data_IF_808784055106
#
_entry.id   IF_808784055106
#
_cell.length_a   1.000
_cell.length_b   1.000
_cell.length_c   1.000
_cell.angle_alpha   90.00
_cell.angle_beta   90.00
_cell.angle_gamma   90.00
#
_symmetry.space_group_name_H-M   'P 1'
#
loop_
_entity.id
_entity.type
_entity.pdbx_description
1 polymer ?
#
# COMPACT_ATOMS: atom_id res chain seq x y z
N UNK A 1 13.07 -8.60 -7.02
CA UNK A 1 11.57 -8.82 -6.39
C UNK A 1 10.88 -7.60 -5.77
N UNK A 2 11.89 -7.13 -5.28
CA UNK A 2 11.41 -5.45 -4.39
C UNK A 2 11.49 -4.11 -5.72
N UNK A 3 11.85 -4.95 -7.22
CA UNK A 3 12.22 -3.68 -7.81
C UNK A 3 10.93 -2.99 -8.45
N UNK A 4 9.71 -3.46 -8.43
CA UNK A 4 8.70 -2.65 -9.23
C UNK A 4 8.00 -1.82 -8.59
N UNK A 5 7.82 -1.70 -6.88
CA UNK A 5 7.52 -0.39 -6.14
C UNK A 5 8.78 0.19 -6.08
N UNK A 6 10.22 0.07 -6.14
CA UNK A 6 11.30 0.60 -5.84
C UNK A 6 12.00 1.10 -7.42
N UNK A 7 11.49 1.35 -8.77
CA UNK A 7 11.74 1.65 -9.63
C UNK A 7 10.38 2.69 -10.04
N UNK A 8 9.01 3.01 -9.48
CA UNK A 8 7.90 3.91 -10.13
C UNK A 8 8.38 4.83 -8.56
N UNK A 9 7.64 5.84 -9.11
CA UNK A 9 7.25 7.31 -7.72
C UNK A 9 5.77 6.60 -7.50
N UNK A 10 5.36 6.84 -5.87
CA UNK A 10 4.07 7.01 -5.03
C UNK A 10 3.11 7.58 -6.20
N UNK A 11 3.43 8.43 -6.47
CA UNK A 11 2.38 9.10 -8.02
C UNK A 11 1.96 8.01 -8.51
N UNK A 12 2.90 7.19 -8.81
CA UNK A 12 2.69 6.28 -10.42
C UNK A 12 2.03 5.04 -10.05
N UNK A 13 2.15 4.82 -9.15
CA UNK A 13 1.58 3.56 -8.52
C UNK A 13 0.08 4.00 -7.97
N UNK A 14 0.00 4.99 -7.46
CA UNK A 14 -1.25 5.68 -7.31
C UNK A 14 -2.32 5.74 -8.56
N UNK A 15 -1.28 6.42 -9.57
CA UNK A 15 -1.96 6.46 -10.75
C UNK A 15 -2.44 5.17 -11.08
N UNK A 16 -1.54 3.95 -11.49
CA UNK A 16 -2.21 2.68 -12.20
C UNK A 16 -2.96 2.07 -10.97
N UNK A 17 -3.62 2.31 -10.05
CA UNK A 17 -4.24 1.20 -9.29
C UNK A 17 -3.63 0.29 -9.16
N UNK A 18 -2.10 0.46 -9.13
CA UNK A 18 -1.24 -0.74 -8.84
C UNK A 18 -1.53 -1.99 -8.07
N UNK A 19 -1.46 -3.07 -8.10
CA UNK A 19 -1.62 -4.08 -7.64
C UNK A 19 -0.66 -5.48 -7.41
N UNK A 20 0.05 -6.06 -6.19
CA UNK A 20 1.14 -6.51 -6.44
C UNK A 20 0.60 -7.79 -5.45
N UNK A 21 1.22 -8.84 -5.63
CA UNK A 21 1.11 -9.86 -4.14
C UNK A 21 2.25 -9.82 -3.66
N UNK A 22 2.25 -9.83 -2.10
CA UNK A 22 2.99 -9.74 -1.22
C UNK A 22 3.29 -10.21 0.05
N UNK A 23 3.79 -11.27 0.18
CA UNK A 23 3.87 -11.75 1.43
C UNK A 23 3.44 -10.61 2.72
N UNK A 24 2.98 -10.91 4.26
CA UNK A 24 2.91 -9.75 5.36
C UNK A 24 4.48 -9.58 5.29
N UNK A 25 5.79 -10.53 5.29
CA UNK A 25 6.76 -9.77 5.77
C UNK A 25 7.88 -9.50 4.78
N UNK A 26 7.24 -9.66 3.84
CA UNK A 26 7.85 -8.65 2.47
C UNK A 26 7.47 -7.16 2.75
N UNK A 27 5.68 -7.50 2.49
CA UNK A 27 5.28 -5.98 2.93
C UNK A 27 5.93 -5.26 3.62
N UNK A 28 6.13 -5.73 4.72
CA UNK A 28 6.50 -4.91 5.97
C UNK A 28 8.18 -4.14 5.38
N UNK A 29 8.35 -5.25 5.05
CA UNK A 29 9.95 -4.88 4.32
C UNK A 29 9.99 -3.80 3.49
N UNK A 30 9.02 -3.87 2.60
CA UNK A 30 8.62 -2.77 1.09
C UNK A 30 8.21 -1.27 1.87
N UNK A 31 7.36 -2.01 3.14
CA UNK A 31 6.61 -0.51 3.62
C UNK A 31 7.97 0.74 3.92
N UNK A 32 8.97 0.25 4.37
CA UNK A 32 10.18 1.74 5.00
C UNK A 32 10.47 1.81 3.78
N UNK A 33 10.60 1.52 1.94
CA UNK A 33 10.68 1.66 1.09
C UNK A 33 9.66 2.82 0.34
N UNK A 34 8.65 2.24 1.18
CA UNK A 34 7.58 3.30 0.14
C UNK A 34 7.44 4.65 1.23
N UNK A 35 7.77 4.46 2.93
CA UNK A 35 7.59 5.58 3.17
C UNK A 35 9.14 6.65 3.10
N UNK A 36 9.90 5.89 2.75
CA UNK A 36 11.26 6.72 2.56
C UNK A 36 11.24 7.63 0.99
N UNK A 37 10.38 6.84 -0.10
CA UNK A 37 10.07 7.24 -1.35
C UNK A 37 8.73 8.86 -1.33
N UNK A 38 8.17 8.21 0.01
CA UNK A 38 6.89 9.25 -0.17
C UNK A 38 7.71 10.64 0.25
N UNK A 39 8.41 10.49 1.72
CA UNK A 39 9.21 11.54 2.19
C UNK A 39 9.92 12.48 1.18
N UNK A 40 10.51 11.76 -0.28
CA UNK A 40 11.54 12.08 -1.34
C UNK A 40 10.28 13.45 -1.94
N UNK A 41 9.26 12.38 -2.07
CA UNK A 41 7.79 12.81 -2.99
C UNK A 41 7.08 14.41 -2.02
N UNK A 42 7.73 14.69 -1.14
CA UNK A 42 6.83 15.63 0.28
C UNK A 42 5.54 14.77 0.31
N UNK A 43 5.47 13.63 0.68
CA UNK A 43 4.48 12.87 0.84
C UNK A 43 4.25 12.56 2.03
N UNK A 44 3.10 12.64 2.71
CA UNK A 44 2.93 11.97 4.34
C UNK A 44 1.95 11.07 4.21
N UNK A 45 2.55 9.69 4.92
CA UNK A 45 1.79 8.58 4.68
C UNK A 45 1.55 8.05 6.29
N UNK A 46 -0.30 8.14 6.24
CA UNK A 46 -0.90 8.02 7.91
C UNK A 46 -1.59 6.80 8.30
N UNK A 47 -1.42 6.18 9.32
CA UNK A 47 -1.86 5.06 9.43
C UNK A 47 -0.99 3.99 9.89
N UNK A 48 -0.85 2.56 10.13
CA UNK A 48 -1.97 2.22 9.69
C UNK A 48 -3.47 2.20 10.17
N UNK A 49 -5.00 1.80 9.63
CA UNK A 49 -5.75 1.48 10.31
C UNK A 49 -6.22 0.49 9.98
N UNK A 50 -6.73 -0.58 10.56
CA UNK A 50 -7.16 -1.75 10.58
C UNK A 50 -8.78 -1.90 9.67
N UNK A 51 -9.10 -2.45 8.78
CA UNK A 51 -10.81 -2.68 8.90
C UNK A 51 -10.46 -4.25 8.06
N UNK A 52 -11.84 -4.40 7.55
CA UNK A 52 -12.18 -6.02 7.25
C UNK A 52 -13.15 -5.79 5.84
N UNK A 53 -12.21 -5.91 4.72
CA UNK A 53 -13.10 -5.86 3.62
C UNK A 53 -12.69 -7.71 2.76
N UNK A 54 -13.85 -7.97 1.99
CA UNK A 54 -14.23 -9.18 1.65
C UNK A 54 -13.96 -10.40 2.63
N UNK A 55 -13.92 -10.04 3.34
CA UNK A 55 -13.51 -11.20 4.30
C UNK A 55 -11.89 -11.43 4.42
N UNK A 56 -11.03 -10.33 4.06
CA UNK A 56 -9.50 -10.14 4.46
C UNK A 56 -9.47 -8.75 5.64
N UNK A 57 -8.49 -9.33 5.87
CA UNK A 57 -8.05 -8.07 6.80
C UNK A 57 -7.22 -7.59 6.15
N UNK A 58 -7.41 -5.52 6.35
CA UNK A 58 -6.95 -4.82 5.17
C UNK A 58 -5.83 -3.83 5.97
N UNK A 59 -4.98 -3.61 6.29
CA UNK A 59 -4.50 -2.66 6.50
C UNK A 59 -4.42 -1.06 5.64
N UNK A 60 -5.05 -0.13 6.44
CA UNK A 60 -5.08 0.77 5.29
C UNK A 60 -4.07 1.87 5.70
N UNK A 61 -3.17 2.87 4.65
CA UNK A 61 -2.26 3.73 5.15
C UNK A 61 -2.95 5.33 4.19
N UNK A 62 -3.19 5.79 4.64
CA UNK A 62 -3.63 7.11 3.73
C UNK A 62 -2.28 8.01 3.27
N UNK A 63 -2.10 7.96 2.15
CA UNK A 63 -1.47 9.24 1.67
C UNK A 63 -1.86 10.59 1.11
N UNK A 64 -1.08 11.73 1.80
CA UNK A 64 -1.46 12.89 1.80
C UNK A 64 -0.14 13.63 0.93
N UNK A 65 -0.63 15.24 0.21
CA UNK A 65 0.55 15.79 -0.29
C UNK A 65 -0.14 17.01 0.56
N UNK A 66 0.75 17.87 1.44
CA UNK A 66 0.42 18.68 2.37
C UNK A 66 -0.97 18.19 3.38
N UNK A 67 -1.77 18.69 3.15
CA UNK A 67 -3.55 18.69 3.59
C UNK A 67 -4.39 17.84 2.95
N UNK A 68 -4.47 17.83 1.92
CA UNK A 68 -4.76 17.00 0.59
C UNK A 68 -4.90 15.52 0.63
N UNK A 69 -5.61 14.63 0.67
CA UNK A 69 -5.65 13.37 0.57
C UNK A 69 -5.55 13.14 -0.93
N UNK A 70 -4.62 12.30 -1.41
CA UNK A 70 -3.67 11.80 -2.51
C UNK A 70 -4.13 10.45 -3.24
N UNK A 71 -4.12 9.91 -2.24
CA UNK A 71 -4.26 8.42 -2.14
C UNK A 71 -4.22 7.53 -0.86
N UNK A 72 -4.42 5.96 -1.20
CA UNK A 72 -4.16 5.06 0.00
C UNK A 72 -3.52 3.61 -0.69
N UNK A 73 -2.80 2.98 0.62
CA UNK A 73 -2.19 2.10 0.45
C UNK A 73 -3.01 0.74 1.48
N UNK A 74 -3.34 -0.13 0.32
CA UNK A 74 -3.76 -0.87 0.94
C UNK A 74 -3.51 -2.55 1.08
N UNK A 75 -2.83 -2.69 2.56
CA UNK A 75 -2.51 -4.01 2.51
C UNK A 75 -3.67 -5.09 2.85
N UNK A 76 -3.58 -6.21 2.14
CA UNK A 76 -5.32 -6.82 2.29
C UNK A 76 -4.44 -8.48 2.52
N UNK A 77 -4.49 -9.18 3.77
CA UNK A 77 -3.86 -10.41 4.23
C UNK A 77 -4.88 -11.29 5.19
N UNK A 78 -4.75 -12.12 4.66
CA UNK A 78 -5.83 -13.80 5.30
C UNK A 78 -6.64 -14.40 4.40
N UNK A 79 -7.18 -14.93 5.22
CA UNK A 79 -7.51 -16.39 4.07
C UNK A 79 -9.65 -15.63 3.37
N UNK A 80 -9.53 -16.33 2.55
CA UNK A 80 -10.91 -16.12 1.87
C UNK A 80 -11.30 -17.34 1.12
N UNK A 81 -12.72 -17.37 1.71
CA UNK A 81 -12.99 -18.80 0.83
C UNK A 81 -12.31 -20.04 0.82
N UNK A 82 -11.15 -20.09 1.98
CA UNK A 82 -10.00 -21.65 1.58
C UNK A 82 -8.83 -20.84 0.89
N UNK A 83 -8.79 -20.05 0.07
CA UNK A 83 -7.41 -18.92 -0.44
C UNK A 83 -6.99 -17.94 0.46
N UNK A 84 -5.60 -18.47 1.06
CA UNK A 84 -4.73 -17.53 1.35
C UNK A 84 -4.47 -16.69 0.31
N UNK A 85 -4.44 -15.04 0.63
CA UNK A 85 -4.16 -13.85 -0.69
C UNK A 85 -3.67 -12.48 0.29
N UNK A 86 -2.38 -12.88 -0.06
CA UNK A 86 -1.98 -11.17 0.56
C UNK A 86 -1.43 -10.44 -0.40
N UNK A 87 -1.91 -9.06 -0.36
CA UNK A 87 -1.51 -8.11 -1.30
C UNK A 87 -1.62 -6.48 -1.41
N UNK A 88 -0.61 -5.81 -2.03
CA UNK A 88 -0.68 -3.96 -1.72
C UNK A 88 -1.52 -4.22 -2.98
N UNK A 89 -2.09 -2.85 -2.74
CA UNK A 89 -3.03 -2.34 -3.82
C UNK A 89 -2.62 -0.45 -3.08
N UNK A 90 -2.27 0.15 -4.05
CA UNK A 90 -2.54 1.65 -4.18
C UNK A 90 -3.81 2.07 -5.10
N UNK A 91 -4.08 3.30 -4.45
CA UNK A 91 -5.48 3.54 -5.08
C UNK A 91 -5.37 5.31 -4.52
N UNK A 92 -5.81 5.65 -6.09
CA UNK A 92 -5.95 7.08 -6.20
C UNK A 92 -7.64 7.83 -5.77
N UNK A 93 -7.48 8.39 -4.86
CA UNK A 93 -8.71 9.41 -4.87
C UNK A 93 -9.37 10.47 -5.54
#
# INVERSE_FOLDING_TARGET
MFEEISSKSIEELLDNSAEFDYTKEEFFQVLDIIYKKAKEEELQIIGPSLSLENGLNKLTYIIKKGNIKVGEIGFYYGSNYLKYKHYVKFSRL
#
